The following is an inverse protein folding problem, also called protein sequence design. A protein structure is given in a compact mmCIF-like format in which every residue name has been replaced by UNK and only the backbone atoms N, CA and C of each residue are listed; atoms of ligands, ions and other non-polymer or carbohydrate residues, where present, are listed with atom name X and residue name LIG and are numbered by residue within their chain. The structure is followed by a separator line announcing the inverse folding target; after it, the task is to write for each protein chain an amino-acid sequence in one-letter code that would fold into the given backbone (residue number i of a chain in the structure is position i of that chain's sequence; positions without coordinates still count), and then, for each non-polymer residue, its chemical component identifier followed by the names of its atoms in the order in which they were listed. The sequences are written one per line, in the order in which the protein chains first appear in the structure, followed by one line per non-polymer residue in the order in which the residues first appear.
data_IF_530899253693
#
_entry.id   IF_530899253693
#
_cell.length_a   1.000
_cell.length_b   1.000
_cell.length_c   1.000
_cell.angle_alpha   90.00
_cell.angle_beta   90.00
_cell.angle_gamma   90.00
#
_symmetry.space_group_name_H-M   'P 1'
#
loop_
_entity.id
_entity.type
_entity.pdbx_description
1 polymer ?
#
# COMPACT_ATOMS: atom_id res chain seq x y z
N UNK A 1 2.57 -33.39 -6.92
CA UNK A 1 1.25 -32.96 -6.64
C UNK A 1 0.84 -32.83 -5.04
N UNK A 2 0.94 -33.76 -4.62
CA UNK A 2 0.15 -33.42 -3.17
C UNK A 2 0.88 -32.54 -2.28
N UNK A 3 2.44 -32.04 -2.43
CA UNK A 3 3.25 -31.86 -1.43
C UNK A 3 2.60 -29.60 -1.83
N UNK A 4 2.46 -29.56 -3.43
CA UNK A 4 1.92 -28.07 -3.60
C UNK A 4 0.91 -27.88 -2.97
N UNK A 5 -0.68 -28.98 -2.98
CA UNK A 5 -1.39 -28.75 -2.41
C UNK A 5 -1.78 -28.50 -0.93
N UNK A 6 -0.96 -29.10 -0.13
CA UNK A 6 -0.38 -28.84 1.04
C UNK A 6 0.20 -27.22 1.30
N UNK A 7 1.43 -26.66 0.68
CA UNK A 7 2.01 -25.71 1.16
C UNK A 7 0.86 -24.57 0.59
N UNK A 8 -0.04 -24.61 -0.59
CA UNK A 8 -1.41 -23.76 -0.77
C UNK A 8 -2.43 -23.84 0.48
N UNK A 9 -2.84 -25.29 0.61
CA UNK A 9 -3.82 -25.36 1.86
C UNK A 9 -3.35 -24.44 3.05
N UNK A 10 -1.76 -24.80 3.37
CA UNK A 10 -1.51 -23.90 5.01
C UNK A 10 -1.64 -22.69 4.54
N UNK A 11 -1.04 -21.90 3.54
CA UNK A 11 -1.04 -20.85 3.06
C UNK A 11 -2.12 -20.27 3.06
N UNK A 12 -3.60 -20.35 2.45
CA UNK A 12 -4.77 -20.42 2.54
C UNK A 12 -5.55 -19.75 3.77
N UNK A 13 -5.13 -21.00 5.08
CA UNK A 13 -5.54 -21.38 5.92
C UNK A 13 -4.94 -20.26 6.90
N UNK A 14 -3.68 -19.66 6.63
CA UNK A 14 -2.93 -18.68 7.88
C UNK A 14 -3.97 -17.41 6.89
N UNK A 15 -3.96 -17.09 5.65
CA UNK A 15 -4.30 -15.98 5.02
C UNK A 15 -5.94 -15.71 5.73
N UNK A 16 -6.52 -16.61 5.80
CA UNK A 16 -8.44 -16.88 6.54
C UNK A 16 -8.36 -16.46 7.84
N UNK A 17 -7.01 -17.13 8.66
CA UNK A 17 -6.64 -16.67 10.41
C UNK A 17 -6.13 -14.69 10.12
N UNK A 18 -5.82 -15.03 9.69
CA UNK A 18 -4.94 -13.30 9.13
C UNK A 18 -6.19 -12.00 8.60
N UNK A 19 -7.03 -12.69 8.09
CA UNK A 19 -8.26 -11.80 8.12
C UNK A 19 -9.16 -11.60 9.02
N UNK A 20 -9.35 -12.56 9.77
CA UNK A 20 -10.38 -12.99 10.76
C UNK A 20 -9.67 -12.56 12.04
N UNK A 21 -8.30 -12.09 12.30
CA UNK A 21 -7.61 -11.77 13.75
C UNK A 21 -7.74 -10.03 13.24
N UNK A 22 -7.47 -9.69 11.70
CA UNK A 22 -7.31 -8.25 11.84
C UNK A 22 -8.85 -7.94 11.95
N UNK A 23 -9.94 -8.47 11.33
CA UNK A 23 -11.31 -8.08 11.33
C UNK A 23 -11.72 -7.97 12.87
N UNK A 24 -11.28 -8.64 13.92
CA UNK A 24 -11.70 -8.56 15.61
C UNK A 24 -11.27 -7.65 15.83
N UNK A 25 -9.68 -7.13 15.30
CA UNK A 25 -8.96 -6.41 16.52
C UNK A 25 -9.65 -5.01 15.41
N UNK A 26 -9.46 -4.63 14.34
CA UNK A 26 -10.20 -3.73 14.06
C UNK A 26 -11.92 -3.33 14.80
N UNK A 27 -12.82 -4.32 14.60
CA UNK A 27 -13.82 -4.19 15.26
C UNK A 27 -13.89 -3.95 16.69
N UNK A 28 -12.79 -4.84 17.53
CA UNK A 28 -12.21 -4.08 19.09
C UNK A 28 -11.93 -3.09 19.16
N UNK A 29 -11.34 -2.22 18.28
CA UNK A 29 -10.78 -0.96 17.89
C UNK A 29 -11.52 0.05 18.02
N UNK A 30 -12.76 -0.30 17.36
CA UNK A 30 -14.18 0.59 16.95
C UNK A 30 -15.05 0.73 18.21
N UNK A 31 -15.13 -0.24 18.88
CA UNK A 31 -16.40 -0.99 20.09
C UNK A 31 -15.56 0.07 20.83
N UNK A 32 -14.12 0.47 21.35
CA UNK A 32 -13.39 1.02 22.10
C UNK A 32 -13.40 2.43 22.13
N UNK A 33 -13.47 3.15 20.56
CA UNK A 33 -13.47 4.54 20.38
C UNK A 33 -14.48 5.10 21.48
N UNK A 34 -13.80 6.50 22.12
CA UNK A 34 -14.83 7.24 22.11
C UNK A 34 -15.61 7.86 21.51
N UNK A 35 -15.71 7.90 20.01
CA UNK A 35 -16.21 8.33 19.29
C UNK A 35 -17.44 8.05 19.56
N UNK A 36 -18.80 8.71 19.54
CA UNK A 36 -20.06 8.85 19.39
C UNK A 36 -20.40 8.74 18.01
N UNK A 37 -20.65 8.22 16.57
CA UNK A 37 -21.79 8.33 15.44
C UNK A 37 -22.51 9.25 15.43
N UNK A 38 -23.17 9.53 16.51
CA UNK A 38 -24.48 10.43 16.24
C UNK A 38 -24.03 11.63 16.09
N UNK A 39 -22.89 12.12 17.64
CA UNK A 39 -22.21 13.50 17.69
C UNK A 39 -21.47 13.66 16.48
N UNK A 40 -20.47 12.65 16.18
CA UNK A 40 -20.02 12.85 15.06
C UNK A 40 -20.12 13.47 13.61
N UNK A 41 -21.30 12.49 13.35
CA UNK A 41 -21.83 12.67 12.01
C UNK A 41 -23.15 13.65 11.95
N UNK A 42 -23.82 13.69 13.13
CA UNK A 42 -25.10 14.48 13.09
C UNK A 42 -25.04 15.65 13.85
N UNK A 43 -23.44 15.97 14.55
CA UNK A 43 -23.85 17.30 15.32
C UNK A 43 -24.30 17.62 16.55
N UNK A 44 -23.73 18.15 17.78
CA UNK A 44 -24.35 18.14 19.04
C UNK A 44 -25.47 19.35 19.10
N UNK A 45 -25.38 20.17 18.35
CA UNK A 45 -26.98 21.43 18.21
C UNK A 45 -27.51 20.75 17.34
N UNK A 46 -27.32 19.60 16.00
CA UNK A 46 -28.53 19.38 15.57
C UNK A 46 -29.72 18.27 16.46
N UNK A 47 -29.08 17.25 17.51
CA UNK A 47 -29.18 16.55 18.39
C UNK A 47 -30.13 16.78 19.40
N UNK A 48 -29.57 18.04 19.92
CA UNK A 48 -30.78 19.42 20.68
C UNK A 48 -31.67 19.56 20.18
N UNK A 49 -32.04 19.45 18.47
CA UNK A 49 -33.65 19.92 18.15
C UNK A 49 -34.21 19.22 17.73
N UNK A 50 -33.79 17.66 17.73
CA UNK A 50 -34.22 16.29 17.31
C UNK A 50 -35.31 15.73 18.37
N UNK A 51 -36.55 15.36 17.82
CA UNK A 51 -37.09 14.38 18.79
C UNK A 51 -36.36 13.23 19.46
N UNK A 52 -37.19 12.46 20.27
CA UNK A 52 -36.85 11.49 21.26
C UNK A 52 -36.86 10.33 20.20
N UNK A 53 -37.83 10.35 19.16
CA UNK A 53 -38.00 9.07 18.29
C UNK A 53 -36.97 9.18 17.06
N UNK A 54 -36.79 10.14 16.47
CA UNK A 54 -35.50 10.56 15.64
C UNK A 54 -34.40 10.18 15.56
N UNK A 55 -33.95 10.64 17.60
CA UNK A 55 -32.95 10.25 18.21
C UNK A 55 -32.68 8.51 18.37
N UNK A 56 -33.59 7.81 18.51
CA UNK A 56 -33.53 6.48 18.34
C UNK A 56 -33.67 5.40 17.33
N UNK A 57 -33.83 6.41 15.77
CA UNK A 57 -33.98 5.65 14.50
C UNK A 57 -32.31 6.26 14.21
N UNK A 58 -32.09 6.99 14.38
CA UNK A 58 -30.69 7.44 14.59
C UNK A 58 -29.62 5.97 14.99
N UNK A 59 -29.85 5.96 16.26
CA UNK A 59 -29.30 5.37 16.85
C UNK A 59 -29.44 3.64 16.84
N UNK A 60 -30.64 3.15 16.40
CA UNK A 60 -30.92 2.21 15.91
C UNK A 60 -30.26 2.27 14.18
N UNK A 61 -30.28 2.63 13.73
CA UNK A 61 -29.37 3.21 12.21
C UNK A 61 -27.77 2.94 12.44
N UNK A 62 -27.10 3.34 13.18
CA UNK A 62 -25.79 3.10 13.56
C UNK A 62 -25.38 1.82 14.43
N UNK A 63 -26.09 1.25 15.06
CA UNK A 63 -26.33 0.24 15.59
C UNK A 63 -26.20 0.11 16.77
N UNK A 64 -25.99 1.05 17.61
CA UNK A 64 -25.55 1.33 18.74
C UNK A 64 -26.37 0.95 20.17
N UNK A 65 -27.18 0.45 19.76
CA UNK A 65 -28.08 -0.81 20.77
C UNK A 65 -27.86 -2.07 20.58
N UNK A 66 -27.55 -2.45 19.63
CA UNK A 66 -27.00 -3.45 19.43
C UNK A 66 -25.89 -4.55 20.08
N UNK A 67 -25.90 -5.14 20.92
CA UNK A 67 -24.79 -5.94 21.56
C UNK A 67 -23.43 -6.12 20.78
N UNK A 68 -22.15 -5.55 20.90
CA UNK A 68 -21.42 -6.04 19.53
C UNK A 68 -20.74 -6.94 19.38
N UNK A 69 -21.18 -8.38 20.20
CA UNK A 69 -20.42 -9.76 19.89
C UNK A 69 -21.39 -10.03 19.14
N UNK A 70 -22.90 -9.83 19.14
CA UNK A 70 -24.10 -10.00 18.27
C UNK A 70 -23.92 -9.08 16.57
N UNK A 71 -23.16 -7.75 16.62
CA UNK A 71 -23.25 -7.35 15.55
C UNK A 71 -22.12 -7.89 14.84
N UNK A 72 -20.70 -8.18 15.38
CA UNK A 72 -19.76 -8.63 14.79
C UNK A 72 -20.06 -9.86 13.76
N UNK A 73 -20.76 -10.94 14.68
CA UNK A 73 -20.95 -12.41 14.14
C UNK A 73 -22.38 -12.02 13.72
N UNK A 74 -22.75 -11.24 12.85
CA UNK A 74 -24.14 -11.01 12.17
C UNK A 74 -23.03 -10.42 10.61
N UNK A 75 -22.54 -9.60 10.76
CA UNK A 75 -21.71 -8.85 10.16
C UNK A 75 -20.71 -9.84 9.36
N UNK A 76 -20.25 -10.71 10.29
CA UNK A 76 -19.06 -12.01 9.70
C UNK A 76 -19.90 -12.97 9.15
N UNK A 77 -21.40 -13.27 9.43
CA UNK A 77 -21.81 -14.28 8.70
C UNK A 77 -22.25 -13.80 6.84
N UNK A 78 -22.43 -12.21 7.46
CA UNK A 78 -23.16 -11.65 5.50
C UNK A 78 -21.83 -11.62 5.00
N UNK A 79 -20.64 -11.66 5.64
CA UNK A 79 -19.42 -11.31 4.51
C UNK A 79 -18.97 -12.48 4.09
N UNK A 80 -19.29 -13.67 4.79
CA UNK A 80 -19.21 -15.20 4.10
C UNK A 80 -20.21 -15.53 3.50
N UNK A 81 -21.24 -14.72 2.98
CA UNK A 81 -22.23 -14.91 2.08
C UNK A 81 -22.05 -13.65 0.29
N UNK A 82 -20.76 -13.07 1.09
CA UNK A 82 -20.55 -12.06 -0.04
C UNK A 82 -21.20 -10.25 0.00
N UNK A 83 -21.67 -10.68 0.97
CA UNK A 83 -22.13 -9.32 1.92
C UNK A 83 -21.41 -8.02 3.13
N UNK A 84 -20.79 -7.41 2.24
CA UNK A 84 -20.24 -6.41 3.32
C UNK A 84 -20.77 -5.34 3.77
N UNK A 85 -22.74 -5.60 4.03
CA UNK A 85 -23.44 -4.81 4.45
C UNK A 85 -23.27 -2.97 3.52
N UNK A 86 -23.75 -2.20 4.27
CA UNK A 86 -24.47 -0.98 3.83
C UNK A 86 -23.71 -0.08 4.33
N UNK A 87 -22.46 0.69 3.77
CA UNK A 87 -21.39 2.10 4.11
C UNK A 87 -23.32 3.06 4.93
N UNK A 88 -22.56 3.26 6.43
CA UNK A 88 -23.37 4.18 7.24
C UNK A 88 -23.25 5.72 6.17
N UNK A 89 -21.90 6.01 6.32
CA UNK A 89 -21.83 7.34 5.66
C UNK A 89 -21.78 7.70 4.33
N UNK A 90 -21.66 7.02 3.35
CA UNK A 90 -21.87 6.47 1.83
C UNK A 90 -23.50 6.53 1.29
N UNK A 91 -23.82 5.85 2.38
CA UNK A 91 -26.11 5.45 2.22
C UNK A 91 -25.29 4.70 1.10
N UNK A 92 -24.54 4.19 0.77
CA UNK A 92 -24.11 3.12 -0.54
C UNK A 92 -23.84 1.36 -0.23
N UNK A 93 -23.80 -0.08 -0.92
CA UNK A 93 -23.48 -0.96 -0.03
C UNK A 93 -21.90 -0.77 -0.37
N UNK A 94 -21.37 -1.26 1.32
CA UNK A 94 -19.49 -1.52 1.13
C UNK A 94 -19.20 -1.95 -0.21
N UNK A 95 -19.40 -2.81 -0.43
CA UNK A 95 -18.42 -3.25 -1.81
C UNK A 95 -18.52 -2.22 -3.15
N UNK A 96 -19.64 -1.61 -3.40
CA UNK A 96 -19.33 -0.35 -4.60
C UNK A 96 -18.41 0.76 -4.38
N UNK A 97 -18.62 1.30 -2.80
CA UNK A 97 -17.43 2.02 -2.58
C UNK A 97 -16.41 1.35 -2.42
N UNK A 98 -15.80 0.36 -2.23
CA UNK A 98 -14.34 -0.39 -1.79
C UNK A 98 -13.90 0.00 -3.13
N UNK A 99 -14.91 -0.84 -4.07
CA UNK A 99 -14.63 -0.74 -5.32
C UNK A 99 -14.14 0.48 -6.40
N UNK A 100 -14.72 1.48 -6.26
CA UNK A 100 -14.74 3.29 -6.66
C UNK A 100 -13.38 3.60 -5.87
N UNK A 101 -13.49 3.17 -4.66
CA UNK A 101 -11.94 3.56 -3.84
C UNK A 101 -10.23 2.97 -4.29
N UNK A 102 -10.75 1.54 -4.30
CA UNK A 102 -10.18 0.21 -4.76
C UNK A 102 -9.03 1.19 -6.38
N UNK A 103 -10.29 1.39 -7.52
CA UNK A 103 -9.74 1.68 -8.43
C UNK A 103 -8.46 3.02 -8.45
N UNK A 104 -9.21 3.99 -7.69
CA UNK A 104 -8.38 5.21 -7.75
C UNK A 104 -7.01 4.69 -7.06
N UNK A 105 -6.86 4.29 -5.83
CA UNK A 105 -5.55 3.69 -5.06
C UNK A 105 -4.76 2.89 -6.08
N UNK A 106 -5.86 1.66 -6.65
CA UNK A 106 -4.50 0.85 -7.78
C UNK A 106 -3.67 1.59 -8.92
N UNK A 107 -4.01 2.43 -9.21
CA UNK A 107 -3.56 3.66 -10.11
C UNK A 107 -2.16 3.91 -9.25
N UNK A 108 -2.82 4.60 -8.33
CA UNK A 108 -1.79 5.79 -8.02
C UNK A 108 -0.61 4.38 -6.82
N UNK A 109 -0.84 3.60 -6.60
CA UNK A 109 0.07 2.34 -5.95
C UNK A 109 0.63 1.58 -7.02
N UNK A 110 0.27 1.54 -8.18
CA UNK A 110 1.24 0.72 -9.17
C UNK A 110 1.91 1.98 -9.98
N UNK A 111 1.59 3.12 -10.24
CA UNK A 111 2.74 4.03 -10.54
C UNK A 111 3.73 4.26 -9.72
N UNK A 112 3.18 4.37 -8.40
CA UNK A 112 4.39 4.45 -7.31
C UNK A 112 5.20 3.55 -7.40
N UNK A 113 4.61 1.87 -7.32
CA UNK A 113 5.52 1.22 -7.16
C UNK A 113 6.19 0.56 -8.25
N UNK A 114 5.95 0.79 -9.50
CA UNK A 114 6.61 0.41 -10.74
C UNK A 114 7.99 1.62 -10.98
N UNK A 115 7.37 3.09 -10.60
CA UNK A 115 8.74 3.90 -10.85
C UNK A 115 9.79 3.95 -9.06
N UNK A 116 8.90 3.20 -8.24
CA UNK A 116 10.28 3.41 -7.00
C UNK A 116 10.82 1.76 -7.38
N UNK A 117 10.67 0.88 -8.18
CA UNK A 117 11.05 -0.19 -8.66
C UNK A 117 12.10 -0.26 -9.60
N UNK A 118 11.58 0.72 -10.66
CA UNK A 118 12.76 1.30 -11.82
C UNK A 118 13.82 2.04 -11.04
N UNK A 119 13.20 3.22 -10.51
CA UNK A 119 14.47 3.85 -10.39
C UNK A 119 15.56 3.08 -8.83
N UNK A 120 14.96 2.67 -8.13
CA UNK A 120 15.39 1.23 -6.95
C UNK A 120 16.45 0.92 -7.83
N UNK A 121 15.94 -0.21 -8.51
CA UNK A 121 16.79 -1.30 -9.08
C UNK A 121 18.17 -0.01 -9.90
N UNK A 122 17.69 0.67 -10.89
CA UNK A 122 18.82 1.60 -11.59
C UNK A 122 20.29 2.58 -9.98
N UNK A 123 19.63 2.78 -9.41
CA UNK A 123 20.03 3.55 -8.65
C UNK A 123 20.65 2.58 -7.27
N UNK A 124 20.44 1.21 -7.11
CA UNK A 124 21.04 0.31 -6.90
C UNK A 124 22.27 -0.19 -7.30
N UNK A 125 21.95 -0.75 -9.16
CA UNK A 125 23.13 -0.98 -9.74
C UNK A 125 24.01 -0.25 -10.15
N UNK A 126 24.04 1.57 -10.34
CA UNK A 126 24.67 2.17 -10.44
C UNK A 126 25.93 2.29 -9.15
N UNK A 127 25.05 2.71 -7.87
CA UNK A 127 25.48 2.36 -6.58
C UNK A 127 26.61 1.68 -6.44
N UNK A 128 26.37 -0.02 -6.37
CA UNK A 128 27.39 -1.13 -6.62
C UNK A 128 28.22 -1.57 -7.19
N UNK A 129 28.21 -0.49 -8.52
CA UNK A 129 29.29 -0.96 -9.76
C UNK A 129 30.36 0.02 -9.52
N UNK A 130 29.70 1.40 -8.66
CA UNK A 130 30.61 2.34 -8.40
C UNK A 130 30.99 2.25 -7.37
N UNK A 131 30.94 1.86 -6.12
CA UNK A 131 31.27 1.32 -5.03
C UNK A 131 32.46 2.48 -4.27
N UNK A 132 31.97 3.03 -3.26
CA UNK A 132 33.29 3.73 -3.21
C UNK A 132 33.10 5.22 -2.89
N UNK A 133 33.06 4.99 -4.81
CA UNK A 133 33.02 6.58 -5.08
C UNK A 133 31.87 7.53 -5.19
N UNK A 134 32.16 8.90 -5.83
CA UNK A 134 30.44 9.95 -5.51
C UNK A 134 29.51 9.31 -5.90
N UNK A 135 29.02 8.54 -6.89
CA UNK A 135 27.57 8.23 -7.24
C UNK A 135 27.12 7.49 -5.83
N UNK A 136 27.70 6.52 -5.41
CA UNK A 136 27.66 5.62 -4.21
C UNK A 136 27.58 6.57 -3.04
N UNK A 137 28.20 7.51 -3.00
CA UNK A 137 28.07 8.47 -1.93
C UNK A 137 26.64 9.27 -1.95
N UNK A 138 26.75 9.32 -2.70
CA UNK A 138 25.02 9.96 -3.14
C UNK A 138 23.86 9.70 -3.03
N UNK A 139 24.13 8.17 -3.87
CA UNK A 139 22.59 7.62 -4.02
C UNK A 139 22.45 7.23 -2.30
N UNK A 140 23.39 6.06 -1.56
CA UNK A 140 23.55 5.71 -0.22
C UNK A 140 23.09 7.13 0.70
N UNK A 141 23.77 8.47 0.51
CA UNK A 141 23.03 9.25 1.20
C UNK A 141 22.00 9.89 0.85
N UNK A 142 21.13 9.98 -0.23
CA UNK A 142 19.80 10.22 -0.84
C UNK A 142 18.82 8.92 0.42
N UNK A 143 19.48 8.09 0.26
CA UNK A 143 18.49 6.76 0.97
C UNK A 143 18.68 6.65 2.33
N UNK A 144 19.31 7.37 3.01
CA UNK A 144 19.68 7.27 4.16
C UNK A 144 18.42 8.27 4.69
N UNK A 145 18.41 9.68 3.62
CA UNK A 145 17.84 10.59 4.58
C UNK A 145 16.29 10.36 4.09
N UNK A 146 16.02 9.67 3.09
CA UNK A 146 14.62 9.49 2.51
C UNK A 146 13.94 8.32 3.49
N UNK A 147 14.81 7.43 3.92
CA UNK A 147 14.33 6.27 4.94
C UNK A 147 13.99 7.12 6.42
N UNK A 148 14.68 7.99 6.85
CA UNK A 148 14.57 8.49 7.96
C UNK A 148 13.62 9.64 7.46
N UNK A 149 13.08 10.18 6.61
CA UNK A 149 12.10 10.69 6.43
C UNK A 149 10.79 10.26 6.43
N UNK A 150 9.85 10.69 7.17
CA UNK A 150 8.22 10.66 7.16
C UNK A 150 7.50 10.58 6.10
N UNK A 151 6.77 9.74 5.15
CA UNK A 151 6.25 9.78 3.53
C UNK A 151 5.37 10.97 4.50
N UNK A 152 4.60 11.04 5.08
CA UNK A 152 3.03 12.57 5.18
C UNK A 152 4.19 14.06 4.75
N UNK A 153 5.15 13.77 6.06
CA UNK A 153 5.94 14.86 5.87
C UNK A 153 6.58 15.20 4.50
N UNK A 154 7.27 14.61 3.64
CA UNK A 154 7.46 14.86 2.46
C UNK A 154 6.50 14.42 1.03
N UNK A 155 5.08 14.23 1.39
CA UNK A 155 3.92 14.98 0.95
C UNK A 155 3.39 16.05 0.83
N UNK A 156 3.84 16.99 2.27
CA UNK A 156 3.34 18.24 2.40
C UNK A 156 4.68 19.15 1.76
N UNK A 157 5.60 18.78 1.89
CA UNK A 157 7.23 19.21 1.47
C UNK A 157 6.67 19.49 -0.22
N UNK A 158 6.55 18.05 -1.02
CA UNK A 158 6.17 18.42 -2.63
C UNK A 158 5.09 19.06 -3.04
N UNK A 159 3.61 18.86 -2.08
CA UNK A 159 2.81 19.85 -1.92
C UNK A 159 2.92 21.42 -2.27
N UNK A 160 3.87 21.80 -0.92
CA UNK A 160 4.34 23.18 -0.87
C UNK A 160 5.21 23.85 -2.15
N UNK A 161 5.85 22.95 -2.65
CA UNK A 161 7.11 23.13 -3.79
C UNK A 161 6.55 23.19 -4.93
N UNK A 162 5.69 21.82 -5.56
CA UNK A 162 4.46 22.07 -6.84
C UNK A 162 3.83 22.58 -7.11
N UNK A 163 2.98 22.36 -5.97
CA UNK A 163 1.58 22.99 -6.32
C UNK A 163 1.37 24.58 -5.08
N UNK A 164 2.13 25.09 -4.44
CA UNK A 164 1.97 26.23 -3.73
C UNK A 164 2.55 27.06 -4.46
N UNK A 165 4.06 27.04 -4.36
CA UNK A 165 4.62 27.87 -4.54
C UNK A 165 5.39 28.18 -5.98
N UNK A 166 5.39 27.25 -7.45
CA UNK A 166 5.29 26.76 -8.27
C UNK A 166 3.89 27.07 -8.94
N UNK A 167 3.46 26.59 -8.50
CA UNK A 167 1.79 26.10 -9.46
C UNK A 167 1.71 25.66 -10.50
N UNK A 168 2.60 24.31 -10.19
CA UNK A 168 2.95 22.89 -11.93
C UNK A 168 1.79 22.34 -11.83
N UNK A 169 1.52 21.60 -10.32
CA UNK A 169 0.65 20.43 -10.19
C UNK A 169 -0.74 20.89 -9.62
N UNK A 170 -1.72 20.52 -9.23
CA UNK A 170 -2.71 20.54 -8.80
C UNK A 170 -2.48 20.45 -7.12
N UNK A 171 -3.47 21.25 -5.82
CA UNK A 171 -3.14 20.72 -4.59
C UNK A 171 -3.59 19.71 -4.08
N UNK A 172 -4.18 19.21 -4.78
CA UNK A 172 -4.93 17.42 -4.47
C UNK A 172 -5.85 17.21 -5.26
N UNK A 173 -6.79 16.18 -4.60
CA UNK A 173 -7.91 15.78 -5.38
C UNK A 173 -7.59 14.68 -6.42
N UNK A 174 -8.32 14.03 -7.13
CA UNK A 174 -8.30 12.95 -8.23
C UNK A 174 -8.78 13.71 -9.34
N UNK A 175 -9.41 14.50 -9.51
CA UNK A 175 -10.26 15.46 -10.45
C UNK A 175 -9.86 16.79 -10.31
N UNK A 176 -10.30 17.76 -11.20
CA UNK A 176 -10.24 19.31 -10.91
C UNK A 176 -11.57 19.43 -10.11
N UNK A 177 -11.85 20.92 -9.02
CA UNK A 177 -12.86 21.04 -8.39
C UNK A 177 -13.69 21.27 -9.42
N UNK A 178 -14.88 21.17 -8.78
CA UNK A 178 -16.01 21.78 -9.94
C UNK A 178 -16.27 21.12 -11.41
N UNK A 179 -15.26 20.16 -11.85
CA UNK A 179 -15.59 19.75 -12.96
C UNK A 179 -16.65 18.37 -12.71
N UNK A 180 -17.51 18.75 -14.02
CA UNK A 180 -18.66 17.28 -14.25
C UNK A 180 -17.50 16.33 -14.38
N UNK A 181 -18.07 15.36 -13.90
CA UNK A 181 -17.45 13.49 -13.75
C UNK A 181 -16.84 13.24 -15.52
N UNK A 182 -17.86 13.11 -16.34
CA UNK A 182 -18.22 13.16 -17.43
C UNK A 182 -17.27 13.70 -18.70
N UNK A 183 -16.31 15.02 -18.12
CA UNK A 183 -15.61 16.16 -18.36
C UNK A 183 -14.37 15.89 -18.84
N UNK A 184 -13.95 15.36 -17.01
CA UNK A 184 -12.61 14.65 -17.34
C UNK A 184 -11.84 14.03 -17.77
N UNK A 185 -10.92 14.56 -18.10
CA UNK A 185 -9.88 13.58 -19.19
C UNK A 185 -8.83 12.92 -18.25
N UNK A 186 -8.19 11.81 -18.75
CA UNK A 186 -6.91 11.09 -18.11
C UNK A 186 -5.88 11.96 -17.98
N UNK A 187 -5.96 13.23 -18.92
CA UNK A 187 -4.67 14.10 -18.59
C UNK A 187 -5.27 14.35 -17.42
N UNK A 188 -6.03 14.66 -16.89
CA UNK A 188 -6.50 15.72 -15.63
C UNK A 188 -6.16 14.54 -14.48
N UNK A 189 -6.83 13.38 -14.84
CA UNK A 189 -6.75 12.51 -13.57
C UNK A 189 -4.62 11.80 -13.38
N UNK A 190 -4.46 11.63 -14.65
CA UNK A 190 -2.71 11.53 -14.51
C UNK A 190 -2.32 12.70 -13.45
N UNK A 191 -2.35 13.69 -14.05
CA UNK A 191 -1.70 15.32 -13.64
C UNK A 191 -2.05 15.18 -11.85
N UNK A 192 -3.31 15.02 -11.45
CA UNK A 192 -3.74 14.92 -9.97
C UNK A 192 -2.42 14.00 -9.49
N UNK A 193 -2.10 13.01 -10.11
CA UNK A 193 -1.94 11.35 -9.59
C UNK A 193 -0.51 11.63 -9.09
N UNK A 194 0.21 12.30 -10.22
CA UNK A 194 1.70 13.17 -10.17
C UNK A 194 2.03 13.00 -8.67
N UNK A 195 2.07 14.26 -8.36
CA UNK A 195 2.30 14.43 -6.26
C UNK A 195 2.57 13.08 -5.84
N UNK A 196 1.35 12.25 -5.03
CA UNK A 196 0.95 11.29 -4.63
C UNK A 196 1.82 10.16 -5.31
N UNK A 197 1.76 9.75 -6.07
CA UNK A 197 2.67 8.71 -6.57
C UNK A 197 4.37 9.18 -6.78
N UNK A 198 4.72 10.38 -6.69
CA UNK A 198 6.41 10.79 -6.67
C UNK A 198 6.47 10.77 -5.17
N UNK A 199 5.39 10.92 -4.24
CA UNK A 199 6.10 10.82 -2.82
C UNK A 199 5.85 9.30 -2.33
N UNK A 200 5.37 8.60 -2.68
CA UNK A 200 5.35 7.04 -2.59
C UNK A 200 6.84 6.25 -3.16
N UNK A 201 6.91 7.18 -4.39
CA UNK A 201 7.61 6.36 -4.93
C UNK A 201 9.20 6.98 -4.49
N UNK A 202 9.31 7.85 -4.17
CA UNK A 202 10.62 8.57 -3.41
C UNK A 202 10.59 8.02 -1.99
N UNK A 203 9.69 7.50 -1.21
CA UNK A 203 10.14 6.74 -0.03
C UNK A 203 10.37 5.17 -0.19
N UNK A 204 9.55 4.37 -1.54
CA UNK A 204 9.76 3.42 -1.90
C UNK A 204 11.53 3.06 -2.73
N UNK A 205 12.01 3.94 -3.36
CA UNK A 205 13.39 3.57 -4.01
C UNK A 205 14.46 3.34 -2.87
N UNK A 206 14.74 3.39 -1.73
CA UNK A 206 15.91 3.87 -0.52
C UNK A 206 15.98 2.18 -0.38
N UNK A 207 15.18 1.16 0.14
CA UNK A 207 14.95 0.18 0.64
C UNK A 207 15.69 -1.03 -0.66
N UNK A 208 14.59 -1.09 -1.92
CA UNK A 208 15.16 -1.54 -3.20
C UNK A 208 16.46 -1.33 -3.21
N UNK A 209 16.71 0.16 -3.43
CA UNK A 209 18.50 0.75 -3.97
C UNK A 209 19.42 -0.11 -2.91
N UNK A 210 19.13 -0.06 -2.00
CA UNK A 210 20.29 -0.44 -0.95
C UNK A 210 20.60 -1.83 -1.12
N UNK A 211 19.61 -2.82 -1.27
CA UNK A 211 19.77 -4.19 -1.23
C UNK A 211 20.16 -4.72 -2.73
N UNK A 212 19.25 -3.90 -3.64
CA UNK A 212 20.01 -3.97 -5.32
C UNK A 212 21.56 -3.71 -5.14
N UNK A 213 22.22 -2.39 -4.17
CA UNK A 213 23.36 -2.17 -4.24
C UNK A 213 23.98 -3.57 -3.53
N UNK A 214 23.96 -4.11 -2.84
CA UNK A 214 24.60 -5.48 -1.65
C UNK A 214 24.83 -5.99 -2.61
N UNK A 215 23.64 -6.29 -3.38
CA UNK A 215 23.80 -7.20 -4.20
C UNK A 215 24.52 -7.64 -5.45
N UNK A 216 24.79 -6.20 -5.94
CA UNK A 216 25.53 -6.01 -7.19
C UNK A 216 26.60 -6.24 -6.90
N UNK A 217 27.18 -5.70 -5.77
CA UNK A 217 28.60 -5.67 -4.89
C UNK A 217 29.19 -6.91 -4.79
N UNK A 218 28.24 -8.35 -4.53
CA UNK A 218 28.32 -9.75 -4.19
C UNK A 218 28.61 -10.01 -5.78
N UNK A 219 27.97 -9.79 -6.57
CA UNK A 219 28.10 -10.44 -7.73
C UNK A 219 29.29 -9.79 -8.49
N UNK A 220 29.57 -8.54 -8.50
CA UNK A 220 30.91 -8.03 -8.85
C UNK A 220 32.26 -8.52 -8.62
N UNK A 221 32.41 -8.83 -6.99
CA UNK A 221 33.17 -9.38 -6.13
C UNK A 221 33.54 -11.15 -6.60
N UNK A 222 32.46 -11.46 -7.42
CA UNK A 222 32.54 -13.04 -7.40
C UNK A 222 33.90 -13.91 -8.69
N UNK A 223 33.92 -14.96 -8.43
CA UNK A 223 35.10 -15.75 -9.23
C UNK A 223 34.61 -15.99 -10.32
N UNK A 224 33.48 -15.73 -10.95
CA UNK A 224 32.92 -15.93 -12.84
C UNK A 224 32.91 -14.42 -13.07
N UNK A 225 32.59 -13.32 -12.49
CA UNK A 225 32.69 -12.07 -12.93
C UNK A 225 34.59 -11.16 -12.92
N UNK A 226 35.49 -12.18 -11.67
CA UNK A 226 37.09 -12.52 -11.90
C UNK A 226 37.21 -13.07 -13.47
N UNK A 227 36.86 -13.86 -13.46
CA UNK A 227 37.50 -14.61 -14.88
C UNK A 227 36.78 -14.15 -16.11
N UNK A 228 36.04 -13.42 -16.30
CA UNK A 228 34.97 -12.44 -16.90
C UNK A 228 36.27 -11.16 -17.85
N UNK A 229 36.54 -10.59 -16.82
CA UNK A 229 37.82 -9.80 -16.62
C UNK A 229 39.10 -10.34 -17.37
N UNK A 230 39.21 -11.06 -16.98
CA UNK A 230 40.61 -11.90 -17.01
C UNK A 230 40.36 -12.01 -18.50
N UNK A 231 39.40 -12.64 -19.09
CA UNK A 231 38.97 -12.61 -20.84
C UNK A 231 38.77 -11.67 -21.17
N UNK A 232 38.66 -10.15 -20.82
CA UNK A 232 39.39 -8.86 -21.51
C UNK A 232 37.56 -7.97 -21.57
N UNK A 233 36.41 -8.82 -20.82
CA UNK A 233 35.48 -8.33 -21.15
C UNK A 233 34.88 -6.63 -20.60
N UNK A 234 34.45 -6.09 -20.82
CA UNK A 234 34.60 -4.15 -20.89
C UNK A 234 33.60 -4.11 -19.62
N UNK A 235 33.85 -3.82 -18.22
CA UNK A 235 33.06 -3.67 -17.18
C UNK A 235 31.56 -2.65 -18.16
N UNK A 236 31.01 -2.08 -18.65
CA UNK A 236 29.79 -2.58 -19.07
C UNK A 236 28.81 -3.67 -19.52
N UNK A 237 30.01 -4.28 -20.10
CA UNK A 237 29.30 -5.83 -20.80
C UNK A 237 29.05 -6.36 -19.53
N UNK A 238 30.03 -6.34 -18.35
CA UNK A 238 29.85 -7.34 -16.90
C UNK A 238 28.69 -6.49 -15.87
N UNK A 239 28.57 -5.38 -16.32
CA UNK A 239 27.36 -4.92 -15.51
C UNK A 239 26.24 -5.20 -16.02
N UNK A 240 26.19 -5.36 -17.43
CA UNK A 240 24.40 -5.64 -18.15
C UNK A 240 24.31 -6.62 -18.04
N UNK A 241 25.61 -7.82 -18.36
CA UNK A 241 25.52 -8.88 -18.55
C UNK A 241 25.09 -9.93 -17.13
N UNK A 242 26.29 -9.88 -16.64
CA UNK A 242 26.58 -10.31 -15.30
C UNK A 242 25.71 -9.75 -13.96
N UNK A 243 25.85 -8.42 -13.71
CA UNK A 243 25.25 -7.95 -12.49
C UNK A 243 23.92 -7.85 -12.52
N UNK A 244 23.54 -7.27 -13.73
CA UNK A 244 21.91 -6.76 -13.97
C UNK A 244 21.30 -8.03 -13.90
N UNK A 245 21.70 -8.64 -14.66
CA UNK A 245 20.69 -10.51 -14.80
C UNK A 245 20.96 -10.85 -13.29
N UNK A 246 21.69 -11.03 -12.53
CA UNK A 246 21.55 -11.62 -10.75
C UNK A 246 20.87 -11.02 -10.01
N UNK A 247 20.86 -9.17 -10.22
CA UNK A 247 20.33 -8.67 -9.40
C UNK A 247 18.89 -8.27 -9.78
N UNK A 248 18.26 -8.60 -10.89
CA UNK A 248 16.68 -8.05 -10.97
C UNK A 248 16.11 -9.26 -10.79
N UNK A 249 16.16 -9.88 -10.61
CA UNK A 249 14.98 -10.99 -9.94
C UNK A 249 14.94 -10.85 -8.24
N UNK A 250 16.14 -10.93 -7.14
CA UNK A 250 16.00 -10.57 -5.91
C UNK A 250 15.70 -9.13 -6.49
N UNK A 251 15.93 -8.28 -6.39
CA UNK A 251 15.45 -6.82 -6.72
C UNK A 251 13.59 -6.85 -6.79
N UNK A 252 13.38 -7.75 -7.81
CA UNK A 252 11.68 -8.03 -8.27
C UNK A 252 11.09 -8.25 -6.86
N UNK A 253 11.97 -9.70 -6.05
CA UNK A 253 11.14 -10.45 -5.12
C UNK A 253 10.99 -9.17 -4.00
N UNK A 254 12.13 -8.66 -3.91
CA UNK A 254 11.77 -6.85 -2.12
C UNK A 254 10.93 -5.80 -3.14
N UNK A 255 10.68 -5.98 -4.77
CA UNK A 255 9.50 -5.06 -5.14
C UNK A 255 8.76 -6.01 -4.56
N UNK A 256 7.77 -6.60 -4.54
CA UNK A 256 6.60 -7.12 -4.05
C UNK A 256 6.38 -7.30 -2.74
N UNK A 257 7.53 -7.94 -2.02
CA UNK A 257 7.59 -7.66 -0.81
C UNK A 257 7.31 -6.36 -0.03
N UNK A 258 7.71 -5.20 -0.79
CA UNK A 258 7.74 -3.85 -0.24
C UNK A 258 6.17 -2.95 -0.36
N UNK A 259 4.90 -3.85 -0.88
CA UNK A 259 3.59 -3.46 -1.84
C UNK A 259 2.66 -3.46 -0.13
N UNK A 260 3.44 -3.69 1.25
CA UNK A 260 2.64 -3.47 2.50
C UNK A 260 3.00 -2.42 3.17
N UNK A 261 4.57 -1.88 2.62
CA UNK A 261 4.90 -0.78 2.85
C UNK A 261 4.84 0.79 2.27
N UNK A 262 4.51 0.10 0.92
CA UNK A 262 3.78 1.59 0.00
C UNK A 262 2.21 1.47 0.13
N UNK A 263 0.97 0.47 1.22
CA UNK A 263 -0.23 0.67 0.94
C UNK A 263 -0.27 1.39 2.36
N UNK A 264 0.25 0.95 3.66
CA UNK A 264 0.59 1.50 4.90
C UNK A 264 1.22 3.13 4.58
N UNK A 265 1.87 3.16 3.86
CA UNK A 265 2.69 4.83 2.94
C UNK A 265 1.43 5.66 2.63
N UNK A 266 0.32 4.82 1.98
CA UNK A 266 -0.58 5.77 0.59
C UNK A 266 -1.45 6.16 1.49
N UNK A 267 -1.97 5.71 3.01
CA UNK A 267 -2.89 6.11 3.64
C UNK A 267 -2.91 7.29 4.53
N UNK A 268 -1.73 7.91 4.59
CA UNK A 268 -0.91 9.58 4.97
C UNK A 268 -0.92 9.93 3.67
N UNK A 269 -0.73 9.26 2.52
CA UNK A 269 -0.47 10.57 1.73
C UNK A 269 -1.63 10.90 0.78
N UNK A 270 -2.48 10.00 0.80
CA UNK A 270 -3.91 10.15 0.28
C UNK A 270 -4.77 10.77 1.21
N UNK A 271 -4.47 11.09 2.67
CA UNK A 271 -4.73 12.62 3.37
C UNK A 271 -4.41 13.63 2.80
N UNK A 272 -3.18 13.47 2.97
CA UNK A 272 -2.86 14.84 2.71
C UNK A 272 -3.27 16.10 1.47
N UNK A 273 -3.17 14.30 0.31
CA UNK A 273 -3.79 15.06 -1.31
C UNK A 273 -5.40 15.07 -1.34
N UNK A 274 -5.73 14.83 -0.19
CA UNK A 274 -7.58 14.49 -0.21
C UNK A 274 -7.54 13.42 -1.63
N UNK A 275 -6.48 12.68 -1.71
CA UNK A 275 -6.70 11.35 -3.05
C UNK A 275 -8.03 10.66 -2.99
N UNK A 276 -8.84 10.22 -3.17
CA UNK A 276 -10.05 9.69 -2.81
C UNK A 276 -9.92 8.12 -3.14
N UNK A 277 -8.99 7.33 -1.94
CA UNK A 277 -8.45 6.13 -2.05
C UNK A 277 -9.19 5.29 -1.08
N UNK A 278 -8.33 3.96 -0.94
CA UNK A 278 -9.30 3.57 0.06
C UNK A 278 -8.37 3.58 1.53
N UNK A 279 -7.33 4.56 1.55
CA UNK A 279 -6.88 4.67 2.94
C UNK A 279 -7.53 6.17 3.35
N UNK A 280 -7.90 6.96 2.64
CA UNK A 280 -8.52 7.76 2.91
C UNK A 280 -9.95 7.77 3.27
N UNK A 281 -10.45 6.81 2.47
CA UNK A 281 -11.93 5.96 2.97
C UNK A 281 -12.07 5.23 4.46
N UNK A 282 -10.87 4.74 4.47
CA UNK A 282 -10.63 4.29 5.73
C UNK A 282 -10.67 4.89 6.88
N UNK A 283 -9.63 5.81 6.77
CA UNK A 283 -9.58 7.27 7.83
C UNK A 283 -11.02 7.91 8.16
N UNK A 284 -11.93 8.13 6.79
CA UNK A 284 -12.91 8.72 6.91
C UNK A 284 -14.12 7.58 7.93
N UNK A 285 -13.83 6.17 7.09
CA UNK A 285 -14.88 5.50 7.71
C UNK A 285 -14.63 5.23 9.20
N UNK A 286 -13.41 5.68 9.71
CA UNK A 286 -13.06 5.45 11.30
C UNK A 286 -13.34 6.72 12.10
N UNK A 287 -13.33 7.68 11.74
CA UNK A 287 -13.72 9.24 12.09
C UNK A 287 -15.12 9.14 12.36
N UNK A 288 -15.62 8.78 11.58
CA UNK A 288 -17.50 8.80 11.12
C UNK A 288 -17.96 7.37 11.68
N UNK A 289 -17.65 6.79 12.13
CA UNK A 289 -17.70 5.28 13.19
C UNK A 289 -18.79 4.80 12.24
N UNK A 290 -18.07 4.90 11.03
CA UNK A 290 -18.55 3.47 9.69
C UNK A 290 -18.34 2.34 9.87
N UNK A 291 -18.99 1.54 10.57
CA UNK A 291 -18.16 -0.05 11.41
C UNK A 291 -17.90 -0.90 9.56
N UNK A 292 -18.82 -1.08 8.50
CA UNK A 292 -18.86 -1.47 7.96
C UNK A 292 -18.19 -1.87 6.55
N UNK A 293 -18.10 0.04 6.56
CA UNK A 293 -16.89 0.34 5.64
C UNK A 293 -15.41 -0.36 6.50
N UNK A 294 -15.29 0.57 7.35
CA UNK A 294 -14.05 0.12 7.99
C UNK A 294 -13.84 -0.89 8.26
N UNK A 295 -14.20 -2.12 8.31
CA UNK A 295 -13.97 -3.61 8.22
C UNK A 295 -14.03 -3.78 6.82
N UNK A 296 -14.83 -3.67 6.17
CA UNK A 296 -14.75 -4.10 4.80
C UNK A 296 -13.29 -3.92 4.25
N UNK A 297 -13.22 -2.25 4.00
CA UNK A 297 -11.88 -2.14 3.77
C UNK A 297 -11.01 -2.57 4.56
N UNK A 298 -10.64 -2.91 5.39
CA UNK A 298 -9.40 -3.41 6.41
C UNK A 298 -8.89 -4.96 5.84
N UNK A 299 -10.11 -5.71 5.87
CA UNK A 299 -10.32 -7.10 5.10
C UNK A 299 -9.79 -6.93 3.54
N UNK A 300 -9.86 -6.16 2.94
CA UNK A 300 -10.04 -6.05 1.45
C UNK A 300 -8.09 -5.50 1.08
N UNK A 301 -7.77 -4.61 1.68
CA UNK A 301 -6.33 -4.43 2.06
C UNK A 301 -5.59 -5.36 2.51
N UNK A 302 -5.84 -5.82 3.78
CA UNK A 302 -5.21 -7.15 4.30
C UNK A 302 -4.93 -8.37 3.52
N UNK A 303 -5.90 -8.49 2.60
CA UNK A 303 -6.07 -9.18 1.05
C UNK A 303 -5.29 -9.58 0.27
N UNK A 304 -5.22 -7.79 -0.23
CA UNK A 304 -4.00 -7.23 -1.23
C UNK A 304 -2.79 -7.69 -0.61
N UNK A 305 -2.46 -7.40 0.94
CA UNK A 305 -1.21 -6.94 1.49
C UNK A 305 -0.76 -8.55 1.13
N UNK A 306 -1.41 -9.94 1.63
CA UNK A 306 -1.22 -11.00 1.73
C UNK A 306 -1.05 -11.20 0.15
N UNK A 307 -1.77 -10.88 -0.63
CA UNK A 307 -1.36 -11.14 -2.10
C UNK A 307 -0.14 -10.68 -2.79
N UNK A 308 0.27 -9.79 -2.27
CA UNK A 308 1.87 -9.24 -2.83
C UNK A 308 2.39 -10.01 -1.98
N UNK A 309 2.65 -10.55 -0.71
CA UNK A 309 3.25 -11.17 0.19
C UNK A 309 3.76 -12.25 -0.46
N UNK A 310 2.60 -13.11 -0.96
CA UNK A 310 2.68 -14.61 -1.54
C UNK A 310 3.33 -14.32 -2.70
N UNK A 311 3.14 -13.40 -3.38
CA UNK A 311 3.71 -13.52 -4.47
C UNK A 311 5.04 -13.22 -4.88
N UNK A 312 5.81 -12.59 -3.70
CA UNK A 312 7.28 -12.55 -3.13
C UNK A 312 7.53 -13.67 -2.68
N UNK A 313 6.84 -14.38 -1.95
CA UNK A 313 7.37 -15.95 -1.62
C UNK A 313 7.15 -16.40 -2.48
N UNK A 314 6.69 -16.54 -3.83
CA UNK A 314 7.29 -17.78 -4.65
C UNK A 314 8.19 -17.28 -5.78
N UNK A 315 8.36 -15.79 -6.14
CA UNK A 315 9.40 -15.36 -6.31
C UNK A 315 10.57 -16.05 -5.63
N UNK A 316 11.14 -16.22 -4.53
CA UNK A 316 11.72 -16.31 -3.90
C UNK A 316 11.58 -18.03 -3.85
N UNK A 317 10.69 -18.67 -4.10
CA UNK A 317 11.02 -19.98 -4.24
C UNK A 317 11.77 -20.30 -5.58
N UNK A 318 11.78 -19.39 -6.44
CA UNK A 318 12.14 -19.55 -7.75
C UNK A 318 13.88 -19.53 -8.21
N UNK A 319 13.90 -18.36 -7.20
CA UNK A 319 15.39 -17.52 -6.85
C UNK A 319 16.84 -18.57 -6.01
N UNK A 320 15.63 -19.06 -4.85
CA UNK A 320 16.57 -20.00 -4.43
C UNK A 320 15.95 -21.63 -4.29
N UNK A 321 16.48 -22.30 -5.07
CA UNK A 321 16.05 -23.98 -4.82
C UNK A 321 15.94 -24.35 -3.64
N UNK A 322 16.94 -24.19 -2.80
CA UNK A 322 17.56 -24.68 -1.40
C UNK A 322 16.51 -24.67 -0.38
N UNK A 323 15.95 -23.14 -0.26
CA UNK A 323 14.93 -22.90 0.62
C UNK A 323 13.85 -24.04 0.10
N UNK A 324 13.30 -24.10 -0.87
CA UNK A 324 12.20 -25.01 -1.90
C UNK A 324 12.55 -26.53 -1.00
N UNK A 325 13.50 -26.93 -0.83
CA UNK A 325 14.25 -28.09 0.19
C UNK A 325 14.19 -27.95 1.41
N UNK A 326 14.59 -26.93 2.35
CA UNK A 326 14.16 -26.73 3.21
C UNK A 326 12.89 -26.91 4.26
N UNK A 327 11.68 -26.00 3.38
CA UNK A 327 10.90 -26.24 3.62
C UNK A 327 10.27 -27.21 3.73
N UNK A 328 10.91 -28.41 2.73
CA UNK A 328 10.10 -29.77 2.60
C UNK A 328 10.32 -30.58 3.91
N UNK A 329 11.40 -30.50 4.73
CA UNK A 329 11.86 -31.04 6.13
C UNK A 329 11.35 -30.84 7.23
N UNK A 330 11.00 -29.62 7.33
CA UNK A 330 9.87 -29.07 8.75
C UNK A 330 8.51 -29.16 8.10
#
# INVERSE_FOLDING_TARGET
MKHRLQFTGKKLIRMALLLLGVSIVTFLLMCASPLDPLQTNVGQAALGTMSPEQIAKLEAYWGVDTPPLTRYLGWLSDVLKGDFGTSLLYRQPVISVIGQRLVSSFWLLLSAWVISGVLGLAMGVIAGAFRGRWPDRLIRGYCFLISSTPSFWLAILLLLIFAVWLGWLPIGLSVPAGMDAAAVTAADRLRHAILPALTLSITGVANIALHTREKMIDVLESDYVLFARARGESEISIILRHGLRNVALPALTLQFASVSEIIGGSVLVEQVFSYPGLGQAAVTAGLGSDLPLLLGITVVTAAIVFAGNLIADLLYGVIDPKIRKGAARG
#
